data_IF_207835089845
#
_entry.id   IF_207835089845
#
_cell.length_a   1.000
_cell.length_b   1.000
_cell.length_c   1.000
_cell.angle_alpha   90.00
_cell.angle_beta   90.00
_cell.angle_gamma   90.00
#
_symmetry.space_group_name_H-M   'P 1'
#
loop_
_entity.id
_entity.type
_entity.pdbx_description
1 polymer ?
#
# COMPACT_ATOMS: atom_id res chain seq x y z
N UNK A 1 27.88 23.24 -1.84
CA UNK A 1 26.97 23.83 -0.95
C UNK A 1 26.35 22.29 -0.79
N UNK A 2 25.93 22.09 0.51
CA UNK A 2 24.46 20.85 0.85
C UNK A 2 23.71 20.90 0.18
N UNK A 3 22.79 19.99 -0.40
CA UNK A 3 21.55 19.86 -1.18
C UNK A 3 20.13 19.87 -0.55
N UNK A 4 18.82 20.69 -0.26
CA UNK A 4 18.20 20.83 0.77
C UNK A 4 17.05 19.97 -0.04
N UNK A 5 16.49 18.88 0.15
CA UNK A 5 15.62 18.05 0.44
C UNK A 5 14.30 18.13 1.24
N UNK A 6 13.33 18.71 0.90
CA UNK A 6 11.78 18.37 2.02
C UNK A 6 11.24 17.14 1.75
N UNK A 7 10.78 16.11 2.25
CA UNK A 7 9.96 14.94 2.31
C UNK A 7 8.82 15.00 3.19
N UNK A 8 8.04 15.10 3.04
CA UNK A 8 6.29 14.41 3.77
C UNK A 8 6.15 13.17 3.28
N UNK A 9 6.56 12.34 4.34
CA UNK A 9 5.95 11.01 4.98
C UNK A 9 5.22 11.03 6.29
N UNK A 10 3.68 10.91 6.32
CA UNK A 10 2.97 10.72 7.29
C UNK A 10 2.50 9.40 7.45
N UNK A 11 2.30 8.48 6.31
CA UNK A 11 1.62 7.32 6.88
C UNK A 11 3.35 6.28 7.39
N UNK A 12 3.01 5.08 7.44
CA UNK A 12 4.11 4.17 8.05
C UNK A 12 4.50 3.65 6.89
N UNK A 13 4.07 3.24 5.93
CA UNK A 13 4.28 2.84 4.40
C UNK A 13 4.90 4.30 3.65
N UNK A 14 4.78 5.32 3.20
CA UNK A 14 5.36 6.41 2.88
C UNK A 14 6.82 6.40 3.71
N UNK A 15 6.84 6.50 4.91
CA UNK A 15 7.98 6.13 5.32
C UNK A 15 8.99 5.64 5.08
N UNK A 16 8.60 4.16 5.05
CA UNK A 16 9.21 3.05 4.60
C UNK A 16 10.03 3.67 3.28
N UNK A 17 9.12 3.82 2.55
CA UNK A 17 9.46 4.50 1.05
C UNK A 17 10.19 5.64 0.91
N UNK A 18 9.93 6.24 1.69
CA UNK A 18 11.32 7.61 2.12
C UNK A 18 12.64 7.03 2.56
N UNK A 19 12.48 6.12 4.05
CA UNK A 19 13.69 5.00 4.13
C UNK A 19 14.50 4.52 2.79
N UNK A 20 14.07 4.01 1.78
CA UNK A 20 14.72 3.09 0.36
C UNK A 20 15.20 4.61 -0.28
N UNK A 21 14.41 5.36 -0.61
CA UNK A 21 14.86 6.44 -1.32
C UNK A 21 16.18 7.50 -0.92
N UNK A 22 15.49 7.46 0.41
CA UNK A 22 17.34 7.80 0.92
C UNK A 22 18.69 7.20 0.90
N UNK A 23 17.98 5.91 1.12
CA UNK A 23 19.14 4.84 1.16
C UNK A 23 19.95 5.12 0.29
N UNK A 24 18.99 5.32 -1.11
CA UNK A 24 19.53 4.86 -2.51
C UNK A 24 20.19 6.18 -3.13
N UNK A 25 19.73 7.14 -2.05
CA UNK A 25 20.65 8.69 -2.46
C UNK A 25 22.18 8.72 -2.07
N UNK A 26 22.22 8.19 -0.63
CA UNK A 26 23.32 7.79 -0.18
C UNK A 26 24.40 7.08 -0.85
N UNK A 27 23.11 5.96 -1.17
CA UNK A 27 24.42 5.27 -2.21
C UNK A 27 24.84 5.84 -3.55
N UNK A 28 24.74 7.07 -4.09
CA UNK A 28 25.31 7.79 -4.82
C UNK A 28 26.24 8.69 -4.59
N UNK A 29 26.56 8.56 -3.47
CA UNK A 29 27.53 9.60 -2.67
C UNK A 29 26.75 10.98 -2.93
N UNK A 30 25.67 11.40 -2.86
CA UNK A 30 24.97 13.10 -2.79
C UNK A 30 25.28 13.42 -1.41
N UNK A 31 25.71 14.39 -1.48
CA UNK A 31 25.70 15.18 0.06
C UNK A 31 24.49 16.15 -0.14
N UNK A 32 23.42 15.69 0.85
CA UNK A 32 21.83 16.20 0.72
C UNK A 32 21.57 16.44 2.00
N UNK A 33 20.59 17.44 2.48
CA UNK A 33 20.48 17.21 4.07
C UNK A 33 18.77 17.36 3.93
N UNK A 34 18.13 16.41 4.80
CA UNK A 34 16.35 16.56 4.91
C UNK A 34 16.00 17.43 6.10
N UNK A 35 14.67 17.81 5.12
CA UNK A 35 13.74 18.24 6.03
C UNK A 35 12.54 18.04 5.68
N UNK A 36 11.35 17.93 6.53
CA UNK A 36 10.09 18.07 6.82
C UNK A 36 9.45 17.23 7.45
N UNK A 37 8.42 16.46 7.52
CA UNK A 37 7.35 15.65 8.31
C UNK A 37 7.93 13.90 7.72
N UNK A 38 8.02 12.93 8.84
CA UNK A 38 8.26 11.99 8.79
C UNK A 38 8.93 11.16 10.13
N UNK A 39 8.90 9.69 10.14
CA UNK A 39 8.95 9.31 11.45
C UNK A 39 10.50 9.39 12.13
N UNK A 40 10.95 9.52 12.19
CA UNK A 40 12.35 9.38 12.76
C UNK A 40 12.96 8.17 13.53
N UNK A 41 12.42 7.85 14.13
CA UNK A 41 12.79 6.01 14.26
C UNK A 41 12.98 5.46 13.06
N UNK A 42 11.92 5.98 12.00
CA UNK A 42 12.30 4.56 10.62
C UNK A 42 13.86 5.31 9.98
N UNK A 43 13.45 6.48 9.46
CA UNK A 43 14.18 7.74 8.87
C UNK A 43 15.75 6.95 9.79
N UNK A 44 15.58 7.27 10.79
CA UNK A 44 16.90 7.29 11.70
C UNK A 44 17.80 8.95 11.51
N UNK A 45 16.97 9.61 11.93
CA UNK A 45 17.16 11.42 11.46
C UNK A 45 16.21 12.41 12.11
N UNK A 46 16.33 13.19 12.81
CA UNK A 46 15.78 14.68 13.46
C UNK A 46 14.53 15.02 12.07
N UNK A 47 13.24 15.16 11.95
CA UNK A 47 12.34 15.61 11.72
C UNK A 47 12.10 16.92 12.13
N UNK A 48 11.60 18.09 11.44
CA UNK A 48 10.70 19.38 11.99
C UNK A 48 9.40 18.95 12.44
N UNK A 49 8.79 18.15 12.18
CA UNK A 49 7.72 17.42 12.65
C UNK A 49 7.74 16.06 12.11
N UNK A 50 6.69 15.50 13.68
CA UNK A 50 6.26 14.50 13.22
C UNK A 50 5.00 13.85 12.95
N UNK A 51 4.71 12.93 12.09
CA UNK A 51 3.44 12.13 11.71
C UNK A 51 2.46 11.91 13.40
N UNK A 52 3.73 11.63 14.47
CA UNK A 52 2.63 11.17 15.35
C UNK A 52 1.83 12.59 16.23
N UNK A 53 2.35 13.57 15.63
CA UNK A 53 1.31 15.11 16.17
C UNK A 53 0.48 15.11 15.43
N UNK A 54 -0.07 14.10 14.41
CA UNK A 54 -1.53 14.41 13.91
C UNK A 54 -2.22 12.84 13.81
N UNK A 55 -1.65 12.15 14.68
CA UNK A 55 -2.23 10.91 14.64
C UNK A 55 -3.34 10.90 16.17
N UNK A 56 -2.85 11.88 16.95
CA UNK A 56 -2.97 11.95 18.39
C UNK A 56 -4.66 12.81 18.37
N UNK A 57 -4.70 13.59 17.15
CA UNK A 57 -6.01 14.12 16.99
C UNK A 57 -6.97 13.31 16.38
N UNK A 58 -6.97 12.01 17.46
CA UNK A 58 -8.50 11.42 17.68
C UNK A 58 -9.90 12.33 17.68
N UNK A 59 -11.28 11.30 17.00
CA UNK A 59 -12.44 11.92 16.65
C UNK A 59 -13.07 12.79 17.88
N UNK A 60 -12.60 12.77 18.60
CA UNK A 60 -13.37 13.47 20.21
C UNK A 60 -12.52 15.11 20.60
N UNK A 61 -11.52 15.77 19.66
CA UNK A 61 -11.01 16.65 19.83
C UNK A 61 -10.96 17.64 18.68
N UNK A 62 -11.35 16.95 17.35
CA UNK A 62 -11.49 17.82 16.08
C UNK A 62 -11.60 19.30 16.14
N UNK A 63 -12.53 19.78 16.61
CA UNK A 63 -13.08 21.14 16.25
C UNK A 63 -11.99 22.58 17.07
N UNK A 64 -11.12 21.85 18.11
CA UNK A 64 -9.92 22.32 18.52
C UNK A 64 -8.95 22.48 18.22
N UNK A 65 -8.44 21.17 17.43
CA UNK A 65 -7.30 21.16 16.93
C UNK A 65 -6.97 21.77 15.16
N UNK A 66 -8.58 22.26 14.71
CA UNK A 66 -8.57 22.47 13.33
C UNK A 66 -7.22 23.95 12.98
N UNK A 67 -7.28 25.01 14.04
CA UNK A 67 -6.47 25.87 13.95
C UNK A 67 -4.49 25.57 13.55
N UNK A 68 -4.43 24.78 14.59
CA UNK A 68 -3.18 24.00 14.94
C UNK A 68 -2.91 23.07 13.52
N UNK A 69 -4.05 22.35 13.11
CA UNK A 69 -3.42 21.61 11.68
C UNK A 69 -3.51 22.34 10.43
N UNK A 70 -4.05 23.63 10.38
CA UNK A 70 -4.08 24.44 9.33
C UNK A 70 -2.62 25.65 9.93
N UNK A 71 -2.10 25.52 10.44
CA UNK A 71 -1.15 26.40 11.23
C UNK A 71 0.36 25.59 10.79
N UNK A 72 0.58 23.92 11.04
CA UNK A 72 1.33 23.07 10.98
C UNK A 72 1.22 23.42 9.14
N UNK A 73 0.45 22.53 8.47
CA UNK A 73 0.27 22.88 7.07
C UNK A 73 1.11 24.14 6.27
N UNK A 74 0.77 25.21 7.16
CA UNK A 74 1.94 26.79 6.16
C UNK A 74 3.30 26.71 6.98
N UNK A 75 3.42 26.11 7.82
CA UNK A 75 4.76 25.94 8.33
C UNK A 75 5.61 24.64 7.36
N UNK A 76 4.50 23.61 7.26
CA UNK A 76 5.29 22.73 6.21
C UNK A 76 6.06 23.43 4.77
N UNK A 77 4.86 24.03 4.38
CA UNK A 77 4.93 24.70 2.69
C UNK A 77 5.99 25.72 3.28
N UNK A 78 6.36 26.37 4.18
CA UNK A 78 7.37 27.21 4.19
C UNK A 78 8.77 26.68 4.67
N UNK A 79 8.45 25.46 5.23
CA UNK A 79 10.00 25.00 5.33
C UNK A 79 9.97 24.31 3.26
N UNK A 80 9.15 23.59 3.06
CA UNK A 80 9.19 23.78 1.46
C UNK A 80 10.28 24.23 0.75
N UNK A 81 9.66 25.56 0.45
CA UNK A 81 10.06 26.51 0.10
C UNK A 81 11.33 27.39 0.39
N UNK A 82 11.97 26.19 1.51
CA UNK A 82 13.53 26.89 1.85
C UNK A 82 14.30 25.52 1.08
N UNK A 83 14.18 24.68 0.47
CA UNK A 83 14.34 23.77 0.03
C UNK A 83 14.38 23.75 -1.35
N UNK A 84 15.85 22.76 -1.91
CA UNK A 84 15.80 23.34 -3.40
C UNK A 84 14.79 22.09 -4.64
N UNK A 85 14.42 21.10 -3.40
CA UNK A 85 13.43 19.81 -3.92
C UNK A 85 12.31 19.54 -3.01
N UNK A 86 11.35 19.60 -3.08
CA UNK A 86 9.97 19.05 -2.22
C UNK A 86 9.52 17.62 -2.71
N UNK A 87 9.61 16.70 -2.20
CA UNK A 87 9.15 15.52 -2.06
C UNK A 87 7.83 14.82 -1.55
N UNK A 88 6.61 14.71 -1.99
CA UNK A 88 5.47 14.33 -1.66
C UNK A 88 5.11 12.81 -1.50
N UNK A 89 5.26 12.01 -0.38
CA UNK A 89 4.94 10.69 -0.66
C UNK A 89 3.69 10.23 -0.26
N UNK A 90 2.89 9.85 -0.74
CA UNK A 90 1.47 9.20 -0.69
C UNK A 90 0.78 10.37 -0.15
N UNK A 91 -0.35 9.80 0.87
CA UNK A 91 -1.62 10.75 1.49
C UNK A 91 -1.80 12.20 1.13
N UNK A 92 -2.49 11.92 -0.70
CA UNK A 92 -3.25 12.72 -1.25
C UNK A 92 -4.08 13.86 -0.05
N UNK A 93 -4.74 13.76 1.18
CA UNK A 93 -5.44 14.20 1.30
C UNK A 93 -4.70 15.27 2.15
N UNK A 94 -3.76 14.52 2.74
CA UNK A 94 -2.65 16.07 3.55
C UNK A 94 -1.48 16.86 2.60
N UNK A 95 -1.14 16.31 1.78
CA UNK A 95 0.03 16.61 0.98
C UNK A 95 -0.70 17.82 -0.10
N UNK A 96 -2.03 17.44 -0.56
CA UNK A 96 -2.16 18.85 -1.63
C UNK A 96 -2.72 19.74 -1.09
N UNK A 97 -3.24 20.16 -0.09
CA UNK A 97 -3.20 21.53 0.89
C UNK A 97 -2.20 21.95 0.82
N UNK A 98 -0.84 20.97 1.19
CA UNK A 98 0.42 21.91 1.74
C UNK A 98 1.14 22.23 0.36
N UNK A 99 1.10 21.60 -0.87
CA UNK A 99 1.73 21.76 -2.34
C UNK A 99 0.92 23.15 -3.11
N UNK A 100 -0.34 23.26 -2.68
CA UNK A 100 -1.20 24.44 -3.09
C UNK A 100 -0.53 25.91 -2.61
N UNK A 101 0.32 25.71 -1.55
CA UNK A 101 1.07 26.93 -0.82
C UNK A 101 2.44 26.98 -1.28
N UNK A 102 2.92 26.16 -1.90
CA UNK A 102 4.54 26.26 -2.59
C UNK A 102 4.47 26.73 -3.64
N UNK A 103 5.37 27.97 -3.85
CA UNK A 103 6.44 28.28 -4.82
C UNK A 103 7.49 28.38 -4.78
N UNK A 104 8.45 29.12 -6.12
CA UNK A 104 9.31 28.85 -6.61
C UNK A 104 10.23 27.84 -5.98
N UNK A 105 9.75 26.27 -5.54
CA UNK A 105 10.59 24.81 -5.22
C UNK A 105 10.36 23.87 -6.20
N UNK A 106 11.09 23.37 -6.88
CA UNK A 106 10.73 22.19 -7.05
C UNK A 106 9.97 21.13 -6.41
N UNK A 107 8.77 20.52 -7.27
CA UNK A 107 7.71 19.68 -6.14
C UNK A 107 7.22 18.23 -7.36
N UNK A 108 7.76 17.33 -6.24
CA UNK A 108 7.74 15.60 -6.93
C UNK A 108 6.38 15.32 -5.94
N UNK A 109 5.85 14.62 -6.51
CA UNK A 109 4.63 13.55 -5.47
C UNK A 109 4.78 12.30 -6.53
N UNK A 110 5.28 11.56 -5.07
CA UNK A 110 5.41 10.14 -5.28
C UNK A 110 4.66 9.57 -4.80
N UNK A 111 4.21 8.12 -5.37
CA UNK A 111 3.63 7.24 -4.90
C UNK A 111 1.56 8.06 -5.23
N UNK A 112 1.02 8.32 -6.99
CA UNK A 112 0.25 8.67 -6.90
C UNK A 112 -1.26 8.62 -6.27
N UNK A 113 -2.17 9.51 -6.02
CA UNK A 113 -3.22 8.65 -5.26
C UNK A 113 -4.25 8.33 -6.46
N UNK A 114 -4.81 6.71 -6.72
CA UNK A 114 -5.44 5.87 -7.00
C UNK A 114 -6.58 6.39 -7.96
N UNK A 115 -6.21 7.42 -8.49
CA UNK A 115 -7.50 7.87 -9.43
C UNK A 115 -8.26 7.28 -10.66
N UNK A 116 -7.67 6.31 -10.50
CA UNK A 116 -8.44 4.96 -11.49
C UNK A 116 -9.63 4.13 -11.16
N UNK A 117 -9.48 3.78 -9.70
CA UNK A 117 -10.79 3.83 -8.80
C UNK A 117 -11.53 4.92 -8.46
N UNK A 118 -10.77 6.07 -8.06
CA UNK A 118 -11.88 7.21 -7.63
C UNK A 118 -11.30 8.48 -7.40
N UNK A 119 -11.69 9.53 -7.14
CA UNK A 119 -11.47 11.11 -7.05
C UNK A 119 -10.76 11.26 -8.44
N UNK A 120 -10.64 11.04 -9.74
CA UNK A 120 -10.36 11.36 -10.66
C UNK A 120 -10.28 12.71 -11.17
N UNK A 121 -10.49 13.60 -10.55
CA UNK A 121 -10.42 15.21 -10.62
C UNK A 121 -8.90 15.80 -10.12
N UNK A 122 -8.42 14.42 -9.07
CA UNK A 122 -7.48 14.52 -8.43
C UNK A 122 -5.55 14.21 -9.59
N UNK A 123 -6.22 13.78 -10.64
CA UNK A 123 -5.20 13.32 -11.89
C UNK A 123 -4.77 15.26 -12.04
N UNK A 124 -5.45 15.89 -12.63
CA UNK A 124 -5.39 16.86 -13.31
C UNK A 124 -5.20 17.83 -12.15
N UNK A 125 -5.45 17.90 -10.93
CA UNK A 125 -4.84 19.20 -10.00
C UNK A 125 -3.34 18.81 -9.61
N UNK A 126 -3.20 17.67 -9.54
CA UNK A 126 -1.35 17.11 -9.33
C UNK A 126 -0.64 17.37 -10.52
N UNK A 127 -0.86 17.10 -12.16
CA UNK A 127 -0.29 17.84 -13.12
C UNK A 127 -0.40 18.80 -12.77
N UNK A 128 -1.06 20.26 -12.26
CA UNK A 128 -0.87 21.39 -12.64
C UNK A 128 0.04 21.62 -11.45
N UNK A 129 0.22 21.08 -10.28
CA UNK A 129 0.59 21.58 -9.20
C UNK A 129 2.28 21.13 -8.81
N UNK A 130 2.36 19.47 -9.78
CA UNK A 130 3.55 18.98 -9.15
C UNK A 130 4.15 19.62 -10.64
N UNK A 131 5.70 19.18 -10.21
CA UNK A 131 6.56 19.79 -12.19
C UNK A 131 6.94 17.77 -11.73
N UNK A 132 6.88 16.97 -11.35
CA UNK A 132 7.22 15.37 -11.91
C UNK A 132 6.06 15.02 -10.82
N UNK A 133 5.52 13.97 -11.62
CA UNK A 133 4.80 13.15 -11.08
C UNK A 133 5.26 11.05 -11.36
N UNK A 134 5.24 10.98 -9.66
CA UNK A 134 6.11 9.63 -10.04
C UNK A 134 5.08 8.19 -9.50
N UNK A 135 4.37 7.93 -10.70
CA UNK A 135 3.74 6.59 -10.55
C UNK A 135 4.50 5.10 -10.45
N UNK A 136 4.06 4.71 -9.88
CA UNK A 136 4.15 3.40 -8.79
C UNK A 136 3.20 2.19 -9.80
N UNK A 137 2.09 2.14 -10.41
CA UNK A 137 1.86 1.27 -11.44
C UNK A 137 1.68 1.72 -12.71
N UNK A 138 2.17 0.73 -14.16
CA UNK A 138 2.63 0.98 -15.00
C UNK A 138 1.44 1.74 -16.05
N UNK A 139 -0.20 1.81 -15.73
CA UNK A 139 -1.18 2.37 -16.38
C UNK A 139 -1.30 3.59 -15.17
N UNK A 140 -0.57 3.88 -14.51
CA UNK A 140 -1.27 5.03 -13.94
C UNK A 140 -1.54 6.19 -14.95
N UNK A 141 -0.59 6.54 -15.77
CA UNK A 141 -0.27 7.26 -16.50
C UNK A 141 -1.33 7.64 -17.85
N UNK A 142 -2.37 6.87 -17.75
CA UNK A 142 -3.63 6.85 -19.10
C UNK A 142 -4.74 7.31 -18.18
N UNK A 143 -4.85 7.82 -17.06
CA UNK A 143 -5.46 8.78 -15.89
C UNK A 143 -5.15 9.81 -15.78
N UNK A 144 -3.93 10.05 -16.02
CA UNK A 144 -3.88 11.54 -16.41
C UNK A 144 -3.48 12.68 -17.53
N UNK A 145 -4.01 13.79 -17.36
CA UNK A 145 -3.44 14.43 -19.23
C UNK A 145 -2.61 13.95 -19.68
N UNK A 146 -3.03 14.46 -20.44
CA UNK A 146 -1.63 13.87 -21.98
C UNK A 146 -0.47 14.30 -21.84
N UNK A 147 -0.60 15.64 -21.28
CA UNK A 147 0.81 16.77 -20.92
C UNK A 147 1.41 16.06 -19.46
N UNK A 148 0.94 15.94 -18.95
CA UNK A 148 1.21 16.00 -17.50
C UNK A 148 2.64 15.15 -17.70
N UNK A 149 3.98 15.65 -16.83
CA UNK A 149 5.35 15.58 -16.61
C UNK A 149 5.26 13.98 -15.53
N UNK A 150 4.65 12.86 -15.82
CA UNK A 150 4.03 11.54 -14.96
C UNK A 150 4.84 11.00 -15.61
N UNK A 151 5.99 9.96 -15.11
CA UNK A 151 6.28 9.01 -15.68
C UNK A 151 6.93 7.40 -14.33
N UNK A 152 6.62 6.20 -14.27
CA UNK A 152 6.66 5.13 -14.19
C UNK A 152 7.92 4.91 -13.27
N UNK A 153 8.06 4.97 -12.05
CA UNK A 153 9.46 4.81 -11.52
C UNK A 153 9.68 3.05 -10.99
N UNK A 154 9.15 2.23 -11.33
CA UNK A 154 8.84 0.88 -10.41
C UNK A 154 8.10 0.35 -9.20
N UNK A 155 7.36 -0.45 -9.26
CA UNK A 155 7.14 -0.67 -7.46
C UNK A 155 7.73 -1.01 -6.72
N UNK A 156 7.62 0.04 -5.07
CA UNK A 156 8.45 0.13 -4.01
C UNK A 156 8.32 -1.14 -3.24
N UNK A 157 6.81 -2.05 -3.59
CA UNK A 157 6.77 -3.44 -2.76
C UNK A 157 8.05 -4.41 -3.03
N UNK A 158 7.72 -4.23 -4.61
CA UNK A 158 8.91 -5.15 -5.12
C UNK A 158 10.22 -5.34 -4.32
N UNK A 159 10.75 -3.67 -4.04
CA UNK A 159 12.38 -3.66 -3.61
C UNK A 159 12.14 -4.12 -2.31
N UNK A 160 10.99 -3.95 -0.97
CA UNK A 160 11.05 -4.57 0.27
C UNK A 160 10.62 -5.77 0.91
N UNK A 161 9.98 -6.68 -0.49
CA UNK A 161 9.80 -7.96 -0.61
C UNK A 161 10.62 -8.82 -0.54
N UNK A 162 11.29 -9.96 -0.37
CA UNK A 162 12.06 -10.53 -0.16
C UNK A 162 12.07 -11.40 -1.66
N UNK A 163 12.76 -11.37 -2.36
CA UNK A 163 12.65 -12.67 -3.99
C UNK A 163 12.22 -13.49 -3.36
N UNK A 164 11.38 -14.39 -3.41
CA UNK A 164 11.24 -15.73 -3.39
C UNK A 164 10.70 -16.30 -4.89
N UNK A 165 11.82 -17.46 -4.89
CA UNK A 165 11.21 -18.07 -6.34
C UNK A 165 10.32 -19.71 -5.81
N UNK A 166 9.71 -18.97 -4.50
CA UNK A 166 8.35 -20.35 -4.43
C UNK A 166 7.77 -20.86 -5.38
N UNK A 167 8.10 -22.48 -5.43
CA UNK A 167 7.16 -23.17 -6.03
C UNK A 167 6.14 -23.73 -5.00
N UNK A 168 5.06 -23.85 -5.17
CA UNK A 168 3.96 -24.69 -4.35
C UNK A 168 5.04 -25.37 -2.89
N UNK A 169 4.65 -24.62 -1.76
CA UNK A 169 5.41 -25.61 -0.49
C UNK A 169 4.29 -26.25 -0.28
N UNK A 170 4.65 -27.30 0.50
CA UNK A 170 3.81 -28.15 1.28
C UNK A 170 4.23 -28.54 2.98
N UNK A 171 3.84 -27.15 3.06
CA UNK A 171 4.45 -27.13 4.89
C UNK A 171 3.23 -27.30 5.88
N UNK A 172 1.93 -27.58 5.64
CA UNK A 172 0.90 -27.49 6.27
C UNK A 172 0.11 -26.41 7.35
N UNK A 173 0.94 -25.03 6.13
CA UNK A 173 0.74 -24.22 7.33
C UNK A 173 -0.01 -23.04 6.78
N UNK A 174 -1.02 -22.25 7.06
CA UNK A 174 -2.23 -21.57 6.29
C UNK A 174 -1.98 -20.27 7.03
N UNK A 175 -1.52 -18.89 6.32
CA UNK A 175 -1.88 -17.40 7.28
C UNK A 175 -3.39 -17.44 7.33
N UNK A 176 -3.73 -16.88 8.14
CA UNK A 176 -4.89 -15.80 8.38
C UNK A 176 -4.55 -14.46 8.35
N UNK A 177 -5.04 -13.73 7.58
CA UNK A 177 -4.64 -12.69 7.41
C UNK A 177 -6.22 -11.37 7.72
N UNK A 178 -6.99 -10.93 8.87
CA UNK A 178 -8.66 -10.73 8.23
C UNK A 178 -8.69 -9.25 8.27
N UNK A 179 -7.47 -8.43 8.04
CA UNK A 179 -7.43 -7.28 8.06
C UNK A 179 -6.58 -6.50 9.32
N UNK A 180 -6.84 -5.24 9.42
CA UNK A 180 -6.15 -4.64 10.09
C UNK A 180 -6.92 -3.18 11.27
N UNK A 181 -8.12 -3.53 10.77
CA UNK A 181 -9.16 -2.30 11.13
C UNK A 181 -10.26 -3.16 12.47
N UNK A 182 -10.72 -3.11 13.09
CA UNK A 182 -11.46 -3.26 13.93
C UNK A 182 -12.81 -4.18 13.25
N UNK A 183 -13.28 -3.21 12.28
CA UNK A 183 -14.33 -3.45 11.20
C UNK A 183 -14.32 -4.69 10.80
N UNK A 184 -13.12 -5.24 9.61
CA UNK A 184 -12.60 -6.08 8.63
C UNK A 184 -12.39 -7.34 9.96
N UNK A 185 -11.40 -7.25 11.01
CA UNK A 185 -11.45 -8.21 12.04
C UNK A 185 -12.81 -8.75 12.47
N UNK A 186 -13.82 -7.80 12.41
CA UNK A 186 -15.11 -8.82 13.50
C UNK A 186 -15.79 -8.82 12.04
N UNK A 187 -15.76 -9.18 11.27
CA UNK A 187 -16.60 -9.49 9.88
C UNK A 187 -16.03 -10.56 8.98
N UNK A 188 -14.78 -10.69 9.35
CA UNK A 188 -13.76 -12.12 8.48
C UNK A 188 -13.77 -13.15 9.26
N UNK A 189 -12.67 -12.35 10.83
CA UNK A 189 -12.08 -13.61 11.76
C UNK A 189 -13.28 -14.50 11.96
N UNK A 190 -13.95 -14.97 12.31
CA UNK A 190 -15.09 -15.47 12.34
C UNK A 190 -15.11 -16.56 11.47
N UNK A 191 -15.13 -16.06 9.99
CA UNK A 191 -15.14 -16.77 8.95
C UNK A 191 -14.32 -17.75 8.72
N UNK A 192 -12.53 -17.03 9.04
CA UNK A 192 -11.40 -17.66 8.87
C UNK A 192 -11.30 -18.51 9.73
N UNK A 193 -11.83 -18.41 11.29
CA UNK A 193 -11.71 -19.18 12.34
C UNK A 193 -12.97 -20.83 11.88
N UNK A 194 -14.26 -20.59 11.32
CA UNK A 194 -14.70 -21.49 10.58
C UNK A 194 -14.03 -22.64 10.03
N UNK A 195 -13.31 -22.00 8.80
CA UNK A 195 -12.12 -22.32 7.45
C UNK A 195 -11.41 -23.00 8.67
N UNK A 196 -10.45 -22.88 9.73
CA UNK A 196 -9.55 -23.36 10.22
C UNK A 196 -10.28 -24.69 10.78
N UNK A 197 -11.15 -24.41 11.71
CA UNK A 197 -12.12 -25.69 12.27
C UNK A 197 -12.34 -26.93 11.57
N UNK A 198 -12.58 -26.50 10.08
CA UNK A 198 -13.47 -27.43 8.80
C UNK A 198 -11.94 -28.39 8.38
N UNK A 199 -10.91 -27.43 8.60
CA UNK A 199 -9.55 -28.09 7.80
C UNK A 199 -8.36 -28.67 8.79
N UNK A 200 -8.73 -29.67 10.17
CA UNK A 200 -8.29 -30.02 10.70
C UNK A 200 -6.52 -30.49 10.40
N UNK A 201 -6.43 -30.76 9.34
CA UNK A 201 -5.01 -31.38 8.95
C UNK A 201 -3.99 -30.44 8.76
N UNK A 202 -4.45 -29.35 8.56
CA UNK A 202 -3.59 -27.86 8.55
C UNK A 202 -3.40 -27.14 9.68
N UNK A 203 -2.14 -26.44 9.68
CA UNK A 203 -1.95 -25.83 10.95
C UNK A 203 -2.16 -24.21 10.70
N UNK A 204 -3.05 -23.30 11.35
CA UNK A 204 -3.32 -21.91 11.07
C UNK A 204 -2.66 -21.08 11.67
N UNK A 205 -1.82 -20.08 11.07
CA UNK A 205 -1.71 -19.02 12.07
C UNK A 205 -2.15 -17.46 11.60
N UNK A 206 -2.68 -17.26 12.54
CA UNK A 206 -3.07 -15.37 12.51
C UNK A 206 -2.14 -14.63 12.25
N UNK A 207 -1.44 -13.90 11.14
CA UNK A 207 -1.05 -12.82 10.96
C UNK A 207 -1.71 -11.39 11.71
N UNK A 208 -1.50 -10.93 12.46
CA UNK A 208 -1.62 -10.14 13.73
C UNK A 208 -0.72 -8.76 12.63
N UNK A 209 -1.27 -7.32 12.97
CA UNK A 209 -1.03 -6.29 12.60
C UNK A 209 0.43 -6.19 13.84
N UNK A 210 1.28 -5.28 13.39
CA UNK A 210 2.53 -5.54 14.67
C UNK A 210 2.16 -4.55 15.77
N UNK A 211 1.26 -3.61 15.93
CA UNK A 211 0.60 -2.58 16.36
C UNK A 211 -0.36 -3.20 17.75
N UNK A 212 -0.87 -4.28 17.23
CA UNK A 212 -1.82 -5.06 18.27
C UNK A 212 -0.63 -6.23 19.61
N UNK A 213 0.68 -6.10 19.24
CA UNK A 213 1.55 -7.11 19.71
C UNK A 213 1.13 -6.79 21.56
N UNK A 214 0.84 -5.39 22.02
CA UNK A 214 0.94 -5.38 23.12
C UNK A 214 -0.54 -5.19 23.49
N UNK A 215 -1.82 -5.45 22.71
CA UNK A 215 -2.97 -5.57 22.81
C UNK A 215 -3.39 -6.43 23.54
N UNK A 216 -4.80 -6.66 23.88
CA UNK A 216 -5.64 -7.80 24.69
C UNK A 216 -6.24 -8.28 23.43
N UNK A 217 -5.38 -9.37 22.31
CA UNK A 217 -5.87 -10.19 21.25
C UNK A 217 -7.70 -10.56 21.73
N UNK A 218 -7.71 -11.58 22.95
CA UNK A 218 -9.39 -12.11 22.97
C UNK A 218 -10.46 -11.05 22.26
N UNK A 219 -9.88 -9.63 23.01
CA UNK A 219 -10.71 -8.85 22.80
C UNK A 219 -11.07 -8.09 21.58
N UNK A 220 -9.74 -8.32 20.42
CA UNK A 220 -9.95 -7.99 19.33
C UNK A 220 -10.33 -8.89 18.06
N UNK A 221 -9.87 -10.01 18.65
CA UNK A 221 -10.15 -11.59 17.54
C UNK A 221 -11.43 -12.31 17.87
N UNK A 222 -11.50 -12.35 19.43
CA UNK A 222 -12.44 -13.11 20.30
C UNK A 222 -11.59 -14.17 20.64
N UNK A 223 -12.24 -15.59 20.53
CA UNK A 223 -11.85 -16.90 21.30
C UNK A 223 -10.77 -17.36 19.83
N UNK A 224 -9.13 -17.54 20.50
CA UNK A 224 -8.52 -17.69 19.53
C UNK A 224 -8.06 -19.29 20.17
N UNK A 225 -8.82 -20.37 20.14
CA UNK A 225 -8.02 -21.65 19.93
C UNK A 225 -7.35 -22.22 18.50
N UNK A 226 -6.71 -23.16 18.59
CA UNK A 226 -5.67 -23.59 17.76
C UNK A 226 -5.58 -23.12 16.59
N UNK A 227 -5.24 -22.19 16.91
CA UNK A 227 -4.41 -20.57 15.84
C UNK A 227 -3.35 -20.30 16.25
N UNK A 228 -2.48 -20.39 15.52
CA UNK A 228 -1.05 -19.48 15.92
C UNK A 228 -0.77 -18.33 15.59
N UNK A 229 -0.12 -17.69 16.54
CA UNK A 229 -0.46 -15.62 15.90
C UNK A 229 1.05 -15.50 16.62
N UNK A 230 1.05 -14.20 14.98
CA UNK A 230 2.59 -13.63 14.71
C UNK A 230 2.47 -12.54 14.29
N UNK A 231 3.22 -11.60 14.54
CA UNK A 231 3.26 -10.19 14.38
C UNK A 231 3.97 -9.60 13.58
N UNK A 232 4.81 -11.12 12.62
CA UNK A 232 5.94 -11.09 11.60
C UNK A 232 5.45 -11.65 10.16
N UNK A 233 4.85 -10.68 9.37
CA UNK A 233 4.12 -11.17 8.16
C UNK A 233 5.18 -11.94 6.91
N UNK A 234 6.23 -10.95 7.08
CA UNK A 234 7.05 -11.67 6.07
C UNK A 234 7.78 -12.97 6.02
N UNK A 235 8.32 -12.75 7.58
CA UNK A 235 8.74 -13.71 7.44
C UNK A 235 8.13 -15.70 7.99
N UNK A 236 6.59 -15.11 8.77
CA UNK A 236 4.97 -16.23 8.84
C UNK A 236 4.76 -16.42 7.62
N UNK A 237 4.83 -15.77 6.35
CA UNK A 237 4.33 -16.77 5.17
C UNK A 237 5.30 -17.13 4.55
N UNK A 238 6.64 -16.79 4.25
CA UNK A 238 7.40 -17.69 3.32
C UNK A 238 7.39 -19.37 4.19
N UNK A 239 6.85 -19.61 5.67
CA UNK A 239 6.55 -20.58 5.80
C UNK A 239 5.18 -21.02 5.44
N UNK A 240 4.64 -20.47 4.87
CA UNK A 240 2.97 -20.59 5.06
C UNK A 240 3.02 -21.28 3.56
N UNK A 241 1.89 -22.67 2.73
CA UNK A 241 2.13 -22.64 1.63
C UNK A 241 0.07 -21.85 0.80
N UNK A 242 -0.42 -21.38 1.96
CA UNK A 242 -1.59 -20.96 1.28
C UNK A 242 -2.08 -20.02 2.49
N UNK A 243 -2.98 -18.55 2.05
CA UNK A 243 -3.59 -17.46 2.87
C UNK A 243 -4.35 -17.35 2.47
N UNK A 244 -5.31 -17.31 3.58
CA UNK A 244 -6.88 -16.27 3.31
C UNK A 244 -6.76 -14.70 4.25
N UNK A 245 -6.68 -13.80 2.87
CA UNK A 245 -6.23 -12.46 3.20
C UNK A 245 -7.94 -11.44 3.09
N UNK A 246 -7.50 -10.66 4.04
CA UNK A 246 -8.52 -9.23 3.52
C UNK A 246 -8.10 -8.77 2.37
N UNK A 247 -8.72 -7.99 1.92
CA UNK A 247 -8.50 -6.95 0.78
C UNK A 247 -7.91 -6.06 1.28
N UNK A 248 -6.64 -5.47 0.63
CA UNK A 248 -5.75 -4.35 0.78
C UNK A 248 -4.26 -4.66 0.02
N UNK A 249 -2.96 -4.07 1.00
CA UNK A 249 -1.99 -4.04 0.23
C UNK A 249 -1.61 -5.73 0.80
N UNK A 250 -1.64 -6.32 1.32
CA UNK A 250 -1.36 -7.65 1.85
C UNK A 250 -1.42 -8.76 1.10
N UNK A 251 -2.68 -8.54 0.31
CA UNK A 251 -3.17 -9.35 -0.97
C UNK A 251 -2.19 -9.49 -2.23
N UNK A 252 -1.88 -8.26 -2.31
CA UNK A 252 -0.29 -8.36 -3.57
C UNK A 252 1.29 -8.57 -2.61
N UNK A 253 0.94 -8.31 -1.74
CA UNK A 253 2.20 -8.69 -0.93
C UNK A 253 2.53 -10.42 -0.98
N UNK A 254 1.15 -11.24 -0.19
CA UNK A 254 1.18 -12.54 -0.74
C UNK A 254 1.34 -13.13 -1.72
N UNK A 255 0.98 -12.09 -2.61
CA UNK A 255 0.93 -12.66 -4.04
C UNK A 255 2.70 -12.68 -4.91
N UNK A 256 3.07 -11.56 -4.71
CA UNK A 256 4.70 -10.99 -4.77
C UNK A 256 5.44 -12.11 -3.87
N UNK A 257 4.99 -12.36 -2.98
CA UNK A 257 5.82 -13.20 -1.87
C UNK A 257 5.69 -14.97 -2.51
N UNK A 258 4.66 -15.28 -3.38
CA UNK A 258 4.27 -16.72 -3.82
C UNK A 258 3.56 -17.21 -3.41
N UNK A 259 2.92 -16.43 -2.05
CA UNK A 259 2.11 -17.61 -1.53
C UNK A 259 0.85 -17.29 -2.10
N UNK A 260 0.16 -18.54 -2.68
CA UNK A 260 -1.18 -19.01 -3.34
C UNK A 260 -2.12 -18.00 -2.12
N UNK A 261 -3.40 -17.17 -2.60
CA UNK A 261 -4.26 -16.42 -2.20
C UNK A 261 -5.46 -16.43 -2.43
N UNK A 262 -6.13 -16.56 -1.68
CA UNK A 262 -8.18 -16.28 -1.81
C UNK A 262 -8.15 -14.61 -0.78
N UNK A 263 -9.02 -14.07 -1.45
CA UNK A 263 -9.02 -12.76 -0.95
C UNK A 263 -10.09 -12.60 -0.52
N UNK A 264 -10.56 -12.35 0.29
CA UNK A 264 -12.13 -12.04 1.00
C UNK A 264 -11.97 -10.22 1.47
N UNK A 265 -13.65 -10.04 1.20
CA UNK A 265 -13.59 -8.78 2.00
C UNK A 265 -15.25 -8.54 2.22
N UNK A 266 -15.65 -8.22 3.47
CA UNK A 266 -16.62 -8.01 4.22
C UNK A 266 -17.29 -6.98 4.53
N UNK A 267 -17.76 -5.62 5.01
CA UNK A 267 -17.76 -4.52 5.25
C UNK A 267 -19.74 -4.49 5.94
N UNK A 268 -20.03 -3.41 6.14
CA UNK A 268 -21.38 -3.40 6.13
C UNK A 268 -22.09 -2.88 4.86
N UNK A 269 -23.26 -3.59 4.84
CA UNK A 269 -24.72 -3.36 3.55
C UNK A 269 -24.22 -2.39 3.44
N UNK A 270 -24.39 -1.07 3.71
CA UNK A 270 -24.32 0.19 3.22
C UNK A 270 -23.39 0.89 2.74
N UNK A 271 -22.36 0.67 3.55
CA UNK A 271 -20.95 0.95 2.98
C UNK A 271 -20.39 0.03 1.59
N UNK A 272 -20.99 -1.54 1.49
CA UNK A 272 -20.65 -1.65 0.69
C UNK A 272 -21.45 -1.58 -0.86
N UNK A 273 -23.00 -0.73 -0.45
CA UNK A 273 -23.45 -0.54 -1.67
C UNK A 273 -22.88 1.03 -2.13
N UNK A 274 -22.46 1.97 -1.17
CA UNK A 274 -22.32 3.08 -1.59
C UNK A 274 -20.70 2.75 -1.92
N UNK A 275 -19.97 1.73 -1.57
CA UNK A 275 -18.36 1.76 -2.19
C UNK A 275 -18.94 1.14 -4.03
N UNK A 276 -19.77 -0.13 -3.87
CA UNK A 276 -20.25 -0.34 -5.38
C UNK A 276 -20.49 0.77 -6.35
N UNK A 277 -21.55 1.89 -5.55
CA UNK A 277 -22.07 2.50 -6.47
C UNK A 277 -20.73 4.05 -7.10
N UNK A 278 -19.92 4.57 -5.87
CA UNK A 278 -18.57 4.67 -6.49
C UNK A 278 -18.07 4.72 -7.19
N UNK A 279 -16.94 3.18 -7.15
CA UNK A 279 -15.89 2.41 -7.51
C UNK A 279 -16.40 1.36 -8.44
N UNK A 280 -16.43 1.39 -9.65
CA UNK A 280 -16.86 1.17 -11.20
C UNK A 280 -15.59 -0.17 -11.00
N UNK A 281 -14.98 -0.29 -10.30
CA UNK A 281 -14.02 -1.69 -10.14
C UNK A 281 -14.75 -3.25 -10.35
N UNK A 282 -13.85 -4.10 -11.52
CA UNK A 282 -14.46 -5.54 -11.35
C UNK A 282 -14.05 -6.64 -9.78
N UNK A 283 -12.55 -6.16 -9.75
CA UNK A 283 -11.61 -6.37 -8.44
C UNK A 283 -11.42 -5.35 -7.61
N UNK A 284 -11.06 -5.57 -5.90
CA UNK A 284 -10.68 -5.43 -5.25
C UNK A 284 -9.62 -5.42 -4.99
N UNK A 285 -8.82 -6.74 -5.48
CA UNK A 285 -7.30 -7.22 -5.26
C UNK A 285 -6.73 -6.49 -6.07
N UNK A 286 -5.66 -5.99 -5.95
CA UNK A 286 -4.44 -5.04 -6.56
C UNK A 286 -4.05 -5.67 -7.60
N UNK A 287 -3.52 -6.79 -7.45
CA UNK A 287 -3.12 -7.70 -8.59
C UNK A 287 -3.75 -8.50 -9.67
N UNK A 288 -5.03 -8.76 -9.18
CA UNK A 288 -5.97 -8.63 -10.20
C UNK A 288 -6.29 -7.71 -10.74
N UNK A 289 -6.50 -6.59 -10.38
CA UNK A 289 -6.42 -5.38 -11.47
C UNK A 289 -5.46 -4.78 -11.78
N UNK A 290 -4.14 -4.74 -11.58
CA UNK A 290 -3.09 -4.50 -12.72
C UNK A 290 -2.84 -5.72 -13.93
N UNK A 291 -3.04 -7.21 -13.23
CA UNK A 291 -3.39 -8.30 -14.29
C UNK A 291 -4.43 -7.94 -15.54
N UNK A 292 -5.24 -7.22 -14.75
CA UNK A 292 -6.36 -7.14 -15.79
C UNK A 292 -6.43 -5.83 -16.70
N UNK A 293 -5.77 -5.18 -15.90
CA UNK A 293 -5.13 -3.59 -17.12
C UNK A 293 -3.96 -4.16 -18.07
N UNK A 294 -3.06 -4.86 -17.56
CA UNK A 294 -2.10 -5.62 -18.79
C UNK A 294 -2.37 -6.08 -19.60
N UNK A 295 -3.73 -7.19 -19.53
CA UNK A 295 -3.98 -7.96 -20.61
C UNK A 295 -4.95 -7.37 -21.28
N UNK A 296 -6.13 -6.49 -21.38
CA UNK A 296 -7.57 -5.69 -21.33
C UNK A 296 -7.39 -4.41 -22.02
N UNK A 297 -6.19 -3.74 -21.26
CA UNK A 297 -6.32 -1.82 -21.00
C UNK A 297 -7.21 -1.85 -20.31
N UNK A 298 -8.35 -2.55 -19.58
CA UNK A 298 -9.85 -2.03 -18.42
C UNK A 298 -9.80 -2.88 -17.54
N UNK A 299 -10.18 -1.68 -16.18
CA UNK A 299 -10.07 -2.68 -15.07
C UNK A 299 -11.95 -2.60 -15.07
N UNK A 300 -12.74 -2.63 -15.67
CA UNK A 300 -13.76 -2.39 -15.45
C UNK A 300 -15.00 -3.24 -16.06
N UNK A 301 -14.42 -4.27 -17.19
CA UNK A 301 -14.94 -4.75 -17.68
C UNK A 301 -15.71 -6.54 -16.67
N UNK A 302 -17.04 -6.31 -16.76
CA UNK A 302 -18.12 -7.23 -15.82
C UNK A 302 -17.42 -8.92 -15.99
N UNK A 303 -17.73 -9.17 -17.48
CA UNK A 303 -17.22 -10.26 -17.84
C UNK A 303 -16.15 -10.93 -17.48
N UNK A 304 -14.96 -10.12 -17.06
CA UNK A 304 -13.07 -10.99 -16.82
C UNK A 304 -13.54 -11.47 -15.46
N UNK A 305 -12.84 -12.88 -15.82
CA UNK A 305 -12.53 -13.86 -14.40
C UNK A 305 -11.10 -13.01 -13.74
N UNK A 306 -11.18 -13.29 -12.88
CA UNK A 306 -9.72 -13.44 -11.49
C UNK A 306 -8.48 -14.09 -12.42
N UNK A 307 -7.25 -12.94 -13.07
CA UNK A 307 -6.67 -13.42 -13.39
C UNK A 307 -5.60 -14.55 -12.44
N UNK A 308 -5.54 -13.73 -11.67
CA UNK A 308 -4.74 -14.60 -10.20
C UNK A 308 -5.13 -15.55 -9.29
N UNK A 309 -6.13 -14.40 -8.33
CA UNK A 309 -6.67 -15.61 -7.22
C UNK A 309 -8.11 -15.03 -7.14
N UNK A 310 -8.95 -15.96 -6.50
CA UNK A 310 -10.09 -15.44 -6.35
C UNK A 310 -10.23 -14.57 -5.34
N UNK A 311 -11.51 -13.82 -5.52
CA UNK A 311 -11.88 -12.66 -4.75
C UNK A 311 -13.55 -13.30 -4.21
N UNK A 312 -13.86 -12.97 -2.68
CA UNK A 312 -15.25 -12.97 -2.27
C UNK A 312 -15.89 -11.57 -1.64
N UNK A 313 -16.62 -11.26 -2.03
CA UNK A 313 -17.07 -10.32 -1.95
C UNK A 313 -18.38 -9.85 -1.51
N UNK A 314 -18.58 -9.39 0.28
CA UNK A 314 -20.02 -9.54 1.13
C UNK A 314 -20.42 -10.93 1.09
N UNK A 315 -20.96 -11.21 -0.31
CA UNK A 315 -21.90 -12.83 0.18
C UNK A 315 -21.11 -14.35 0.02
N UNK A 316 -20.26 -14.72 0.86
CA UNK A 316 -19.58 -15.71 1.20
C UNK A 316 -19.86 -16.26 2.72
N UNK A 317 -19.34 -17.58 2.65
CA UNK A 317 -19.20 -18.23 3.63
C UNK A 317 -18.32 -18.98 4.27
N UNK A 318 -17.87 -19.92 5.12
CA UNK A 318 -16.38 -20.46 5.37
C UNK A 318 -16.58 -21.88 3.96
N UNK A 319 -17.13 -22.21 3.81
CA UNK A 319 -17.59 -23.20 3.08
C UNK A 319 -17.18 -22.66 1.11
N UNK A 320 -17.72 -21.41 1.05
CA UNK A 320 -17.62 -20.86 -0.07
C UNK A 320 -15.47 -20.59 -0.53
N UNK A 321 -14.94 -20.05 0.70
CA UNK A 321 -13.86 -20.61 0.70
C UNK A 321 -13.00 -21.53 0.77
N UNK A 322 -13.71 -22.62 1.41
CA UNK A 322 -12.73 -24.23 1.40
C UNK A 322 -12.81 -24.59 0.54
N UNK A 323 -13.94 -24.61 -0.96
CA UNK A 323 -14.24 -24.96 -1.87
C UNK A 323 -13.23 -24.47 -2.85
N UNK A 324 -12.99 -23.10 -2.98
CA UNK A 324 -12.29 -22.76 -3.45
C UNK A 324 -10.75 -22.69 -3.22
N UNK A 325 -10.32 -23.28 -1.68
CA UNK A 325 -9.18 -23.35 -1.38
C UNK A 325 -8.59 -24.88 -2.17
N UNK A 326 -9.73 -25.70 -2.20
CA UNK A 326 -9.62 -26.98 -2.59
C UNK A 326 -9.42 -27.04 -4.33
N UNK A 327 -9.92 -26.08 -4.72
CA UNK A 327 -10.24 -26.19 -6.48
C UNK A 327 -8.97 -24.84 -6.78
N UNK A 328 -8.00 -24.80 -6.10
CA UNK A 328 -7.46 -23.48 -6.36
C UNK A 328 -6.15 -23.69 -7.55
N UNK A 329 -5.94 -22.94 -8.71
CA UNK A 329 -5.06 -23.04 -10.15
C UNK A 329 -3.76 -22.72 -9.43
N UNK A 330 -3.02 -23.76 -8.86
CA UNK A 330 -1.60 -23.29 -8.40
C UNK A 330 -0.55 -22.93 -9.07
N UNK A 331 -1.25 -23.72 -10.66
CA UNK A 331 -0.59 -23.66 -12.11
C UNK A 331 -0.54 -21.77 -12.43
N UNK A 332 -0.91 -22.02 -12.94
CA UNK A 332 -1.91 -20.69 -13.09
C UNK A 332 -1.46 -19.21 -12.15
N UNK A 333 -1.85 -19.48 -10.81
CA UNK A 333 -1.28 -18.28 -10.19
C UNK A 333 0.04 -18.48 -10.04
N UNK A 334 1.04 -19.14 -10.61
CA UNK A 334 2.47 -18.78 -10.55
C UNK A 334 2.66 -18.54 -11.82
N UNK A 335 2.42 -18.58 -12.41
CA UNK A 335 2.35 -18.24 -14.28
C UNK A 335 2.07 -16.94 -14.30
N UNK A 336 1.16 -16.23 -13.79
CA UNK A 336 0.20 -15.01 -12.85
C UNK A 336 1.12 -14.10 -12.54
N UNK A 337 2.18 -14.70 -10.89
CA UNK A 337 3.00 -14.13 -10.37
C UNK A 337 4.06 -13.68 -11.31
N UNK A 338 4.35 -14.51 -11.84
CA UNK A 338 5.76 -13.56 -12.43
C UNK A 338 5.42 -13.10 -13.63
N UNK A 339 4.29 -13.14 -14.43
CA UNK A 339 3.82 -11.99 -14.98
C UNK A 339 3.26 -10.71 -14.32
N UNK A 340 3.13 -10.82 -13.12
CA UNK A 340 2.11 -9.36 -12.16
C UNK A 340 4.24 -8.90 -12.18
N UNK A 341 4.91 -9.43 -11.31
CA UNK A 341 6.55 -9.09 -11.30
C UNK A 341 6.93 -8.42 -12.46
N UNK A 342 6.91 -8.64 -13.67
CA UNK A 342 7.75 -8.37 -14.75
C UNK A 342 7.35 -7.31 -14.90
N UNK A 343 5.95 -6.97 -14.55
CA UNK A 343 4.87 -6.01 -15.04
C UNK A 343 5.03 -4.80 -14.70
N UNK A 344 5.41 -4.68 -13.10
CA UNK A 344 5.85 -4.16 -12.00
C UNK A 344 6.98 -3.62 -11.72
N UNK A 345 8.05 -4.50 -12.22
CA UNK A 345 9.90 -4.00 -12.65
C UNK A 345 10.44 -3.62 -10.74
N UNK A 346 11.33 -3.75 -10.45
CA UNK A 346 11.99 -3.70 -9.65
C UNK A 346 12.99 -2.39 -9.82
N UNK A 347 13.29 -1.79 -8.44
CA UNK A 347 14.19 -0.90 -8.35
C UNK A 347 13.47 0.45 -8.31
N UNK A 348 12.22 1.02 -7.98
CA UNK A 348 12.09 1.94 -7.57
C UNK A 348 12.74 2.74 -6.95
N UNK A 349 12.87 3.04 -5.67
CA UNK A 349 14.17 3.73 -4.97
C UNK A 349 15.02 4.06 -6.16
N UNK A 350 16.27 3.27 -6.46
CA UNK A 350 17.03 3.68 -7.40
C UNK A 350 16.41 4.24 -8.47
N UNK A 351 15.35 4.23 -8.93
CA UNK A 351 15.31 4.95 -10.58
C UNK A 351 15.22 6.23 -9.46
N UNK A 352 14.12 6.13 -8.61
CA UNK A 352 13.85 7.99 -8.07
C UNK A 352 15.51 8.47 -7.65
N UNK A 353 16.80 7.83 -7.45
CA UNK A 353 17.27 8.64 -6.77
C UNK A 353 18.20 9.16 -7.80
N UNK A 354 18.13 8.02 -9.03
CA UNK A 354 18.85 8.66 -10.08
C UNK A 354 18.09 9.61 -10.68
N UNK A 355 17.12 9.82 -10.88
CA UNK A 355 15.87 11.03 -11.19
C UNK A 355 16.76 12.35 -10.32
N UNK A 356 16.68 12.50 -9.05
CA UNK A 356 17.20 13.20 -8.37
C UNK A 356 18.86 13.49 -8.54
N UNK A 357 19.96 12.77 -8.60
CA UNK A 357 20.80 13.10 -9.01
C UNK A 357 21.10 13.80 -10.38
N UNK A 358 20.32 13.34 -11.35
CA UNK A 358 20.13 13.74 -12.55
C UNK A 358 19.75 15.68 -12.29
N UNK A 359 18.83 16.03 -12.09
CA UNK A 359 18.55 17.11 -11.78
C UNK A 359 19.71 18.39 -10.77
N UNK A 360 20.26 17.58 -10.01
CA UNK A 360 21.20 18.26 -9.47
C UNK A 360 22.74 18.36 -10.33
N UNK A 361 23.04 17.36 -11.36
CA UNK A 361 24.17 17.65 -12.25
C UNK A 361 23.45 18.62 -13.45
N UNK A 362 22.03 19.04 -13.49
CA UNK A 362 21.88 20.42 -14.40
C UNK A 362 21.56 21.26 -14.13
N UNK A 363 21.77 21.56 -12.75
CA UNK A 363 21.70 22.87 -12.02
C UNK A 363 23.21 23.39 -11.52
#
# INVERSE_FOLDING_TARGET
MSKKIFISAIEYSANIHALKLIQSLRNLNLNFEIYGIFDEQIINQKSQFSPNDFRVMGFSGIVKLIPKYFDIKNKLAHLAMQCDIAIFIDSSSFNIPIIKKIQNTKIIYYILPQVWAWKGYRAKLLSTLCDELWGIIPFEKDYYPKDSNICYVGHPLLDEIPYSNTKKQNTNKIALMPGSRKSEIKNLFPIFKEVSQKIPDKKFILIAPKNFQNKNLKHIYGEIENIEISFEPYNTLKECEFAFVCSGTATLETTLLGIPTILAYKTRMLDFLIAKSLVKLKFIGLANIFLSYKYHKNINKKKLQAPIHPEFLQFFNAQSLIDAYHNFDYERFFKEKESLINYLEYGSAKICANKLQNFYKNK
#
